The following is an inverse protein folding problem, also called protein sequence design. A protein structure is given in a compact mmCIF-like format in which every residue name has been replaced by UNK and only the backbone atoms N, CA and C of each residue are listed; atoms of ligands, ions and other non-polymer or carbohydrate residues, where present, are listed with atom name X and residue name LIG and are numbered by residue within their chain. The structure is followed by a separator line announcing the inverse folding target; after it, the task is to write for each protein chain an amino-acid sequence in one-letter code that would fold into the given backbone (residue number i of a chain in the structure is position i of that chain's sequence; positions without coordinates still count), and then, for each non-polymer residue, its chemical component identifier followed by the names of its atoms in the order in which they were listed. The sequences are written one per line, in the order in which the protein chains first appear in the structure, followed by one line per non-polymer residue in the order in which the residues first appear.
data_IF_094127232830
#
_entry.id   IF_094127232830
#
_cell.length_a   1.000
_cell.length_b   1.000
_cell.length_c   1.000
_cell.angle_alpha   90.00
_cell.angle_beta   90.00
_cell.angle_gamma   90.00
#
_symmetry.space_group_name_H-M   'P 1'
#
loop_
_entity.id
_entity.type
_entity.pdbx_description
1 polymer ?
#
# COMPACT_ATOMS: atom_id res chain seq x y z
N UNK A 1 -20.62 -16.91 -6.51
CA UNK A 1 -19.48 -15.61 -6.11
C UNK A 1 -20.30 -14.94 -5.60
N UNK A 2 -19.69 -14.37 -4.27
CA UNK A 2 -20.82 -13.18 -3.63
C UNK A 2 -19.41 -13.16 -2.53
N UNK A 3 -18.22 -13.42 -3.00
CA UNK A 3 -16.97 -12.97 -2.26
C UNK A 3 -16.80 -11.50 -2.53
N UNK A 4 -16.89 -10.29 -1.21
CA UNK A 4 -16.47 -9.22 -1.25
C UNK A 4 -15.20 -8.50 -2.14
N UNK A 5 -15.94 -8.21 -3.80
CA UNK A 5 -14.78 -7.03 -4.51
C UNK A 5 -13.78 -6.77 -3.60
N UNK A 6 -12.74 -6.96 -4.04
CA UNK A 6 -11.81 -5.63 -3.36
C UNK A 6 -12.19 -4.40 -3.39
N UNK A 7 -12.19 -3.71 -2.83
CA UNK A 7 -12.50 -1.62 -3.29
C UNK A 7 -11.28 -1.66 -5.00
N UNK A 8 -11.51 -0.78 -5.70
CA UNK A 8 -10.66 -0.76 -6.97
C UNK A 8 -9.14 -0.15 -6.35
N UNK A 9 -9.30 0.84 -5.40
CA UNK A 9 -7.94 1.38 -4.96
C UNK A 9 -7.17 0.33 -4.60
N UNK A 10 -7.69 -0.93 -3.59
CA UNK A 10 -6.99 -1.48 -3.33
C UNK A 10 -6.29 -2.88 -4.55
N UNK A 11 -7.28 -2.96 -5.41
CA UNK A 11 -6.30 -3.44 -6.86
C UNK A 11 -5.71 -2.96 -7.33
N UNK A 12 -5.46 -2.00 -7.72
CA UNK A 12 -4.24 -0.85 -8.07
C UNK A 12 -3.13 -1.31 -7.18
N UNK A 13 -3.18 -0.67 -6.24
CA UNK A 13 -2.55 -1.04 -4.80
C UNK A 13 -1.37 -2.14 -5.17
N UNK A 14 -2.45 -3.31 -5.40
CA UNK A 14 -1.70 -4.89 -4.79
C UNK A 14 -0.61 -5.11 -6.29
N UNK A 15 -1.83 -4.73 -7.52
CA UNK A 15 -1.19 -5.27 -8.98
C UNK A 15 0.44 -4.40 -8.94
N UNK A 16 0.61 -2.83 -8.19
CA UNK A 16 1.90 -2.52 -8.39
C UNK A 16 2.78 -3.29 -7.75
N UNK A 17 2.67 -3.47 -5.83
CA UNK A 17 3.06 -4.85 -5.33
C UNK A 17 3.47 -5.84 -5.90
N UNK A 18 3.03 -6.36 -7.00
CA UNK A 18 2.81 -7.68 -7.59
C UNK A 18 3.92 -7.76 -8.65
N UNK A 19 3.32 -6.60 -9.07
CA UNK A 19 4.59 -6.62 -10.17
C UNK A 19 5.90 -6.19 -9.85
N UNK A 20 5.70 -5.39 -8.67
CA UNK A 20 7.11 -4.75 -8.03
C UNK A 20 8.22 -6.04 -8.04
N UNK A 21 7.81 -7.37 -7.08
CA UNK A 21 8.35 -7.96 -6.55
C UNK A 21 8.41 -9.69 -7.65
N UNK A 22 7.69 -9.49 -8.50
CA UNK A 22 7.89 -10.18 -9.88
C UNK A 22 9.00 -9.49 -11.44
N UNK A 23 9.20 -8.66 -10.83
CA UNK A 23 10.10 -7.56 -12.39
C UNK A 23 11.45 -8.49 -11.85
N UNK A 24 12.21 -8.85 -11.25
CA UNK A 24 13.50 -9.26 -11.21
C UNK A 24 13.49 -11.08 -11.56
N UNK A 25 11.93 -11.29 -11.52
CA UNK A 25 11.77 -12.75 -11.67
C UNK A 25 11.10 -13.32 -13.16
N UNK A 26 12.21 -14.79 -13.45
CA UNK A 26 10.99 -15.11 -14.82
C UNK A 26 10.44 -16.16 -13.96
N UNK A 27 8.66 -15.74 -14.39
CA UNK A 27 7.42 -16.90 -14.37
C UNK A 27 7.55 -17.65 -15.09
N UNK A 28 8.24 -17.74 -15.97
CA UNK A 28 8.10 -18.84 -16.88
C UNK A 28 6.21 -19.25 -17.85
N UNK A 29 5.69 -20.63 -17.29
CA UNK A 29 4.55 -19.95 -17.87
C UNK A 29 3.70 -20.00 -17.17
N UNK A 30 3.95 -19.34 -16.28
CA UNK A 30 2.96 -18.68 -15.43
C UNK A 30 2.59 -17.09 -15.28
N UNK A 31 3.37 -16.71 -16.45
CA UNK A 31 3.64 -15.44 -17.05
C UNK A 31 1.93 -15.11 -17.81
N UNK A 32 1.88 -16.53 -18.26
CA UNK A 32 0.33 -16.46 -19.11
C UNK A 32 -0.77 -16.04 -17.85
N UNK A 33 -0.57 -16.33 -16.49
CA UNK A 33 -2.07 -16.08 -15.07
C UNK A 33 -1.91 -15.05 -14.70
N UNK A 34 -0.95 -13.81 -15.33
CA UNK A 34 -0.84 -12.65 -14.08
C UNK A 34 -0.26 -11.39 -15.08
N UNK A 35 -0.79 -11.85 -16.27
CA UNK A 35 -0.40 -10.37 -17.59
C UNK A 35 -0.99 -8.99 -17.83
N UNK A 36 -2.06 -9.26 -16.99
CA UNK A 36 -3.23 -7.92 -16.40
C UNK A 36 -2.61 -7.00 -15.66
N UNK A 37 -2.55 -8.08 -14.50
CA UNK A 37 -2.01 -7.57 -12.65
C UNK A 37 -0.81 -7.03 -13.16
N UNK A 38 0.40 -7.52 -13.85
CA UNK A 38 1.72 -6.80 -14.30
C UNK A 38 1.81 -5.76 -15.38
N UNK A 39 0.67 -6.07 -16.19
CA UNK A 39 0.43 -4.96 -16.95
C UNK A 39 0.04 -3.29 -16.55
N UNK A 40 -1.10 -3.86 -15.30
CA UNK A 40 -1.32 -2.47 -14.72
C UNK A 40 -0.43 -1.95 -13.32
N UNK A 41 0.01 -2.97 -13.16
CA UNK A 41 1.28 -2.40 -12.18
C UNK A 41 2.71 -1.51 -12.95
N UNK A 42 2.79 -2.35 -13.88
CA UNK A 42 3.85 -1.43 -14.79
C UNK A 42 2.96 -0.06 -15.33
N UNK A 43 2.10 0.01 -15.79
CA UNK A 43 1.25 0.97 -16.01
C UNK A 43 1.57 2.16 -15.03
N UNK A 44 0.39 1.78 -13.64
CA UNK A 44 0.78 2.59 -12.61
C UNK A 44 2.29 3.51 -12.60
N UNK A 45 3.34 2.40 -12.11
CA UNK A 45 4.57 2.97 -11.73
C UNK A 45 4.60 3.61 -13.35
N UNK A 46 4.43 3.57 -14.70
CA UNK A 46 4.95 4.52 -15.39
C UNK A 46 4.43 6.19 -15.61
N UNK A 47 3.00 5.75 -15.06
CA UNK A 47 2.31 7.16 -14.96
C UNK A 47 2.86 8.12 -13.30
N UNK A 48 3.12 6.99 -12.52
CA UNK A 48 3.89 8.12 -11.32
C UNK A 48 4.66 8.61 -11.66
N UNK A 49 5.90 8.16 -12.50
CA UNK A 49 7.37 8.92 -13.14
C UNK A 49 7.29 9.58 -13.77
N UNK A 50 6.06 9.44 -14.80
CA UNK A 50 5.99 10.72 -16.23
C UNK A 50 4.95 11.97 -15.55
N UNK A 51 4.42 11.61 -14.77
CA UNK A 51 3.44 12.66 -14.16
C UNK A 51 4.46 14.45 -14.28
N UNK A 52 3.74 15.04 -14.92
CA UNK A 52 4.22 16.66 -15.34
C UNK A 52 5.41 16.69 -16.20
N UNK A 53 5.31 15.64 -17.26
CA UNK A 53 5.93 15.60 -18.29
C UNK A 53 5.46 16.54 -19.53
N UNK A 54 4.35 16.71 -19.12
CA UNK A 54 3.72 17.19 -20.28
C UNK A 54 3.78 16.73 -21.81
N UNK A 55 4.86 16.84 -22.63
CA UNK A 55 5.49 16.04 -23.85
C UNK A 55 6.85 15.24 -23.59
N UNK A 56 6.61 13.89 -23.94
CA UNK A 56 7.87 13.36 -24.42
C UNK A 56 8.09 13.16 -25.97
N UNK A 57 9.02 13.87 -26.10
CA UNK A 57 9.07 13.84 -27.96
C UNK A 57 10.66 12.82 -28.29
N UNK A 58 10.98 12.26 -26.99
CA UNK A 58 11.94 10.81 -27.46
C UNK A 58 11.60 9.42 -26.86
N UNK A 59 10.79 9.39 -27.83
CA UNK A 59 10.63 7.73 -27.75
C UNK A 59 11.39 6.64 -27.02
N UNK A 60 12.42 6.77 -27.37
CA UNK A 60 14.16 6.03 -26.98
C UNK A 60 14.31 6.12 -25.51
N UNK A 61 14.13 7.38 -24.54
CA UNK A 61 14.84 8.36 -23.97
C UNK A 61 13.54 7.39 -22.97
N UNK A 62 12.24 7.44 -23.17
CA UNK A 62 11.38 6.93 -22.36
C UNK A 62 11.35 4.88 -22.66
N UNK A 63 11.51 4.45 -23.39
CA UNK A 63 12.22 3.04 -23.47
C UNK A 63 13.64 3.33 -22.20
N UNK A 64 14.14 3.65 -22.22
CA UNK A 64 15.54 2.94 -21.71
C UNK A 64 14.93 3.39 -20.32
N UNK A 65 14.17 4.72 -19.76
CA UNK A 65 13.70 4.90 -18.39
C UNK A 65 12.51 4.17 -18.00
N UNK A 66 11.58 3.39 -19.16
CA UNK A 66 10.48 2.69 -18.94
C UNK A 66 11.35 1.18 -18.05
N UNK A 67 12.81 0.96 -18.94
CA UNK A 67 13.26 -0.49 -18.97
C UNK A 67 13.85 -0.24 -16.77
N UNK A 68 14.11 0.64 -16.55
CA UNK A 68 14.64 1.14 -15.23
C UNK A 68 13.66 0.46 -13.96
N UNK A 69 11.85 0.54 -14.72
CA UNK A 69 10.73 0.32 -13.95
C UNK A 69 10.50 -1.15 -14.18
N UNK A 70 11.55 -1.95 -14.63
CA UNK A 70 11.42 -3.44 -15.11
C UNK A 70 10.04 -3.70 -16.05
N UNK A 71 9.62 -2.52 -17.31
CA UNK A 71 9.36 -2.53 -18.48
C UNK A 71 9.96 -2.38 -19.60
N UNK A 72 10.13 -4.04 -20.29
CA UNK A 72 10.91 -3.96 -21.39
C UNK A 72 10.46 -3.17 -22.67
N UNK A 73 10.94 -2.46 -23.44
CA UNK A 73 10.65 -2.25 -24.71
C UNK A 73 9.35 -2.37 -25.54
N UNK A 74 9.14 -3.81 -25.56
CA UNK A 74 8.32 -5.11 -26.44
C UNK A 74 6.82 -4.82 -25.94
N UNK A 75 6.81 -4.31 -24.37
CA UNK A 75 5.81 -4.36 -23.14
C UNK A 75 5.47 -2.83 -23.31
N UNK A 76 6.07 -2.15 -23.18
CA UNK A 76 6.06 -0.70 -23.09
C UNK A 76 4.84 -0.11 -23.96
N UNK A 77 4.65 -0.58 -24.78
CA UNK A 77 3.19 -0.52 -25.71
C UNK A 77 1.80 -0.69 -24.81
N UNK A 78 2.26 -1.95 -24.87
CA UNK A 78 1.27 -2.03 -23.95
C UNK A 78 0.90 -1.67 -22.34
N UNK A 79 1.49 -1.00 -21.76
CA UNK A 79 1.74 -0.13 -20.35
C UNK A 79 0.87 1.36 -21.47
N UNK A 80 1.62 1.43 -22.16
CA UNK A 80 1.05 2.94 -22.72
C UNK A 80 -0.22 2.31 -23.28
N UNK A 81 -0.63 1.91 -23.79
CA UNK A 81 -1.84 1.92 -24.51
C UNK A 81 -2.74 1.62 -22.68
N UNK A 82 -2.70 1.17 -21.90
CA UNK A 82 -3.15 0.73 -20.70
C UNK A 82 -3.80 2.21 -19.89
N UNK A 83 -2.75 3.35 -20.33
CA UNK A 83 -2.86 4.98 -20.01
C UNK A 83 -3.14 5.67 -21.13
N UNK A 84 -3.69 5.27 -21.78
CA UNK A 84 -4.29 6.07 -23.16
C UNK A 84 -5.97 5.74 -22.60
N UNK A 85 -5.99 4.55 -22.76
CA UNK A 85 -7.23 3.92 -22.24
C UNK A 85 -8.10 4.52 -20.70
N UNK A 86 -6.99 5.23 -20.40
CA UNK A 86 -7.68 5.67 -18.54
C UNK A 86 -7.45 6.91 -18.99
N UNK A 87 -7.14 7.76 -20.17
CA UNK A 87 -6.85 8.96 -20.57
C UNK A 87 -5.92 9.87 -19.82
N UNK A 88 -4.93 9.40 -19.52
CA UNK A 88 -3.54 9.97 -19.02
C UNK A 88 -2.78 10.37 -19.66
N UNK A 89 -2.34 9.37 -20.93
CA UNK A 89 -1.61 10.05 -22.02
C UNK A 89 -2.18 9.74 -23.14
N UNK A 90 -1.83 10.60 -24.63
CA UNK A 90 -2.31 10.49 -25.68
C UNK A 90 -0.74 10.06 -26.65
N UNK A 91 -1.20 8.61 -27.09
CA UNK A 91 0.18 8.24 -27.94
C UNK A 91 0.31 8.79 -29.54
N UNK A 92 1.34 9.58 -30.14
CA UNK A 92 1.16 9.82 -31.15
C UNK A 92 2.13 9.07 -32.03
N UNK A 93 1.45 8.68 -33.04
CA UNK A 93 2.10 7.34 -33.93
C UNK A 93 2.33 7.96 -35.00
N UNK A 94 3.36 7.61 -35.83
CA UNK A 94 3.99 7.84 -36.99
C UNK A 94 4.06 6.30 -38.01
N UNK A 95 3.11 5.51 -38.62
CA UNK A 95 2.98 4.31 -39.26
C UNK A 95 2.96 3.42 -37.62
N UNK A 96 3.78 2.48 -37.21
CA UNK A 96 3.54 1.66 -36.49
C UNK A 96 4.74 2.18 -35.07
N UNK A 97 5.43 3.33 -35.48
CA UNK A 97 6.47 3.59 -34.40
C UNK A 97 5.86 5.23 -33.93
N UNK A 98 6.12 4.99 -32.33
CA UNK A 98 5.50 5.95 -31.72
C UNK A 98 6.41 7.14 -31.31
N UNK A 99 6.59 8.22 -31.83
CA UNK A 99 7.49 9.57 -31.76
C UNK A 99 7.28 10.43 -30.50
N UNK A 100 5.77 10.59 -30.36
CA UNK A 100 5.39 11.65 -29.07
C UNK A 100 4.51 11.21 -28.15
N UNK A 101 4.61 11.58 -27.14
CA UNK A 101 4.01 11.04 -25.75
C UNK A 101 3.31 12.42 -25.42
N UNK A 102 1.99 12.51 -25.45
CA UNK A 102 1.41 13.87 -24.32
C UNK A 102 0.69 13.02 -23.00
N UNK A 103 1.25 13.87 -21.82
CA UNK A 103 0.99 13.64 -20.54
C UNK A 103 -0.24 14.09 -20.36
N UNK A 104 -1.01 13.45 -19.37
CA UNK A 104 -2.73 14.06 -18.61
C UNK A 104 -2.39 13.46 -17.53
N UNK A 105 -1.58 13.00 -16.90
CA UNK A 105 -1.78 11.97 -15.17
C UNK A 105 -2.59 12.69 -14.62
N UNK A 106 -3.36 13.01 -13.64
CA UNK A 106 -3.47 13.80 -12.93
C UNK A 106 -2.75 13.79 -11.51
N UNK A 107 -2.50 15.20 -11.20
CA UNK A 107 -2.20 15.30 -10.11
C UNK A 107 -2.76 14.82 -8.72
N UNK A 108 -3.96 15.23 -8.57
CA UNK A 108 -4.77 14.64 -7.48
C UNK A 108 -5.37 14.07 -7.38
N UNK A 109 -5.79 12.92 -8.47
CA UNK A 109 -6.26 11.61 -8.85
C UNK A 109 -5.89 10.53 -7.76
N UNK A 110 -6.28 9.72 -7.20
CA UNK A 110 -5.95 8.20 -7.23
C UNK A 110 -5.47 7.32 -8.43
N UNK A 111 -3.91 7.52 -8.83
CA UNK A 111 -4.00 6.46 -9.60
C UNK A 111 -4.51 5.07 -9.76
N UNK A 112 -4.02 4.59 -8.26
CA UNK A 112 -4.79 3.22 -7.95
C UNK A 112 -6.06 2.72 -7.77
N UNK A 113 -6.89 3.78 -7.71
CA UNK A 113 -8.54 3.37 -7.77
C UNK A 113 -8.80 3.27 -9.33
N UNK A 114 -8.42 3.88 -10.18
CA UNK A 114 -8.56 4.31 -11.58
C UNK A 114 -8.06 3.14 -12.17
N UNK A 115 -6.87 2.53 -11.58
CA UNK A 115 -6.11 1.24 -12.21
C UNK A 115 -6.70 0.13 -11.59
N UNK A 116 -7.27 -0.28 -10.57
CA UNK A 116 -8.62 -0.69 -10.32
C UNK A 116 -9.51 -1.07 -10.37
N UNK A 117 -10.24 0.34 -11.34
CA UNK A 117 -11.61 0.23 -12.18
C UNK A 117 -11.46 -0.70 -13.71
N UNK A 118 -10.30 -0.16 -13.75
CA UNK A 118 -9.71 -0.54 -15.30
C UNK A 118 -9.32 -2.21 -15.32
N UNK A 119 -8.90 -2.62 -14.01
CA UNK A 119 -8.49 -4.45 -13.97
C UNK A 119 -10.01 -4.89 -13.70
N UNK A 120 -11.29 -4.19 -13.21
CA UNK A 120 -12.23 -4.95 -13.22
C UNK A 120 -13.03 -4.68 -14.13
N UNK A 121 -12.64 -3.69 -15.34
CA UNK A 121 -13.17 -3.71 -16.54
C UNK A 121 -12.50 -4.13 -17.71
N UNK A 122 -11.32 -4.79 -17.53
CA UNK A 122 -10.80 -5.81 -18.20
C UNK A 122 -10.73 -7.61 -18.50
N UNK A 123 -10.87 -7.69 -18.65
CA UNK A 123 -10.58 -9.51 -19.68
C UNK A 123 -9.43 -10.25 -18.64
N UNK A 124 -9.92 -9.97 -17.09
CA UNK A 124 -9.35 -11.11 -16.30
C UNK A 124 -9.23 -11.95 -15.47
N UNK A 125 -8.15 -12.74 -15.18
CA UNK A 125 -8.76 -14.49 -14.75
C UNK A 125 -9.07 -14.64 -13.33
N UNK A 126 -9.38 -15.57 -12.55
CA UNK A 126 -9.94 -15.87 -11.39
C UNK A 126 -8.61 -15.92 -10.69
N UNK A 127 -7.38 -16.38 -11.56
CA UNK A 127 -6.21 -16.82 -10.87
C UNK A 127 -5.62 -15.34 -10.17
N UNK A 128 -5.71 -14.57 -11.56
CA UNK A 128 -5.31 -12.68 -11.45
C UNK A 128 -6.24 -12.24 -10.04
N UNK A 129 -7.15 -12.40 -10.03
CA UNK A 129 -8.41 -12.19 -9.04
C UNK A 129 -7.83 -12.72 -6.99
N UNK A 130 -7.73 -14.17 -7.67
CA UNK A 130 -7.24 -14.90 -6.45
C UNK A 130 -5.47 -14.04 -5.66
N UNK A 131 -4.96 -14.12 -6.69
CA UNK A 131 -3.94 -13.19 -6.21
C UNK A 131 -3.34 -12.18 -6.19
N UNK A 132 -4.28 -11.02 -6.07
CA UNK A 132 -4.26 -9.74 -5.46
C UNK A 132 -5.20 -10.02 -4.27
N UNK A 133 -6.23 -10.84 -3.95
CA UNK A 133 -6.80 -11.33 -2.95
C UNK A 133 -6.11 -11.79 -1.83
N UNK A 134 -5.10 -12.78 -2.09
CA UNK A 134 -4.13 -13.40 -1.18
C UNK A 134 -3.22 -12.10 -0.85
N UNK A 135 -2.95 -11.11 -1.84
CA UNK A 135 -1.64 -10.44 -1.32
C UNK A 135 -2.96 -9.24 -0.42
N UNK A 136 -3.51 -9.00 -0.46
CA UNK A 136 -3.92 -8.29 0.47
C UNK A 136 -4.52 -8.71 1.86
N UNK A 137 -4.75 -9.79 1.74
CA UNK A 137 -4.77 -10.82 3.09
C UNK A 137 -3.75 -11.10 3.70
N UNK A 138 -2.45 -11.29 3.26
CA UNK A 138 -0.87 -11.47 3.68
C UNK A 138 -0.58 -9.97 4.11
N UNK A 139 -0.66 -8.84 3.55
CA UNK A 139 -0.56 -7.61 3.73
C UNK A 139 -1.10 -7.44 5.11
N UNK A 140 -2.11 -7.79 5.31
CA UNK A 140 -3.09 -7.74 6.73
C UNK A 140 -2.42 -8.03 7.66
N UNK A 141 -2.34 -9.58 7.56
CA UNK A 141 -2.07 -10.49 8.48
C UNK A 141 -1.28 -12.12 8.15
N UNK A 142 -0.34 -12.42 8.64
CA UNK A 142 -0.16 -14.28 8.19
C UNK A 142 -1.54 -14.88 8.51
N UNK A 143 -1.14 -16.05 7.68
CA UNK A 143 -2.64 -17.06 7.83
C UNK A 143 -1.98 -18.08 7.37
N UNK A 144 -3.03 -19.23 7.73
CA UNK A 144 -2.32 -20.89 7.07
C UNK A 144 -3.43 -21.04 5.78
N UNK A 145 -2.46 -21.88 5.25
CA UNK A 145 -3.00 -22.43 4.28
C UNK A 145 -4.48 -22.89 4.11
N UNK A 146 -5.19 -23.37 5.13
CA UNK A 146 -6.19 -23.58 4.93
C UNK A 146 -7.59 -22.83 4.91
N UNK A 147 -7.29 -21.27 5.97
CA UNK A 147 -7.93 -20.39 6.31
C UNK A 147 -7.65 -19.68 4.71
N UNK A 148 -7.14 -19.49 3.71
CA UNK A 148 -7.01 -19.01 2.63
C UNK A 148 -7.75 -19.49 1.70
N UNK A 149 -7.29 -20.85 1.47
CA UNK A 149 -8.11 -21.94 0.60
C UNK A 149 -9.60 -22.18 0.69
N UNK A 150 -10.23 -21.43 2.20
CA UNK A 150 -11.68 -21.52 2.80
C UNK A 150 -11.70 -20.18 1.99
N UNK A 151 -10.99 -18.90 2.08
CA UNK A 151 -11.55 -17.85 1.52
C UNK A 151 -11.62 -17.73 0.17
N UNK A 152 -10.88 -18.20 -0.47
CA UNK A 152 -10.94 -17.83 -1.97
C UNK A 152 -11.89 -18.95 -2.81
N UNK A 153 -12.50 -19.97 -1.72
CA UNK A 153 -13.21 -20.74 -2.22
C UNK A 153 -12.71 -21.39 -3.73
N UNK A 154 -11.18 -21.59 -3.89
CA UNK A 154 -11.26 -22.12 -5.32
C UNK A 154 -11.09 -23.31 -4.61
N UNK A 155 -10.33 -24.19 -6.18
CA UNK A 155 -10.19 -25.55 -6.28
C UNK A 155 -9.00 -25.82 -6.02
N UNK A 156 -8.46 -26.69 -5.79
CA UNK A 156 -7.09 -27.28 -5.37
C UNK A 156 -5.80 -26.83 -6.42
N UNK A 157 -6.39 -26.49 -7.54
CA UNK A 157 -5.61 -26.88 -9.04
C UNK A 157 -5.31 -25.04 -8.62
N UNK A 158 -6.34 -24.26 -9.05
CA UNK A 158 -6.46 -22.59 -9.45
C UNK A 158 -5.80 -22.73 -7.82
N UNK A 159 -6.08 -23.21 -6.42
CA UNK A 159 -5.30 -22.53 -5.42
C UNK A 159 -3.47 -22.51 -5.09
N UNK A 160 -3.05 -23.65 -5.81
CA UNK A 160 -1.66 -24.24 -5.57
C UNK A 160 -0.95 -22.87 -7.36
N UNK A 161 -1.57 -22.52 -8.09
CA UNK A 161 -1.25 -21.84 -9.18
C UNK A 161 -0.96 -20.37 -8.52
N UNK A 162 -1.85 -19.47 -7.65
CA UNK A 162 -1.92 -18.58 -7.26
C UNK A 162 -0.88 -18.65 -6.26
N UNK A 163 -0.39 -19.70 -5.06
CA UNK A 163 0.38 -19.83 -4.00
C UNK A 163 2.14 -19.96 -5.25
N UNK A 164 2.16 -20.68 -6.18
CA UNK A 164 3.46 -21.08 -7.34
C UNK A 164 3.87 -19.58 -7.27
N UNK A 165 2.69 -18.77 -8.04
CA UNK A 165 3.33 -17.24 -8.51
C UNK A 165 3.05 -16.57 -7.24
N UNK A 166 3.12 -16.63 -5.94
CA UNK A 166 3.48 -15.77 -5.45
C UNK A 166 4.63 -16.29 -4.43
N UNK A 167 4.54 -17.34 -4.55
CA UNK A 167 5.88 -17.94 -3.89
C UNK A 167 7.35 -17.27 -4.95
N UNK A 168 7.21 -17.85 -6.39
CA UNK A 168 8.12 -17.38 -7.32
C UNK A 168 8.35 -15.78 -7.52
N UNK A 169 7.36 -15.00 -7.15
CA UNK A 169 7.15 -13.44 -7.50
C UNK A 169 8.06 -12.92 -5.67
N UNK A 170 8.21 -13.97 -5.11
CA UNK A 170 8.58 -13.73 -3.30
C UNK A 170 7.97 -12.44 -2.63
N UNK A 171 6.28 -12.88 -3.16
CA UNK A 171 5.52 -11.78 -2.04
C UNK A 171 4.62 -12.68 -1.64
N UNK A 172 4.73 -13.81 -1.57
CA UNK A 172 4.24 -15.96 -0.32
C UNK A 172 5.24 -15.58 0.17
N UNK A 173 5.76 -15.99 0.95
CA UNK A 173 6.46 -17.09 2.08
C UNK A 173 5.90 -17.63 3.30
N UNK A 174 6.47 -19.01 3.51
CA UNK A 174 5.81 -19.66 4.56
C UNK A 174 7.25 -19.67 6.26
N UNK A 175 6.87 -19.75 6.92
CA UNK A 175 7.34 -20.20 7.76
C UNK A 175 6.49 -21.38 8.72
N UNK A 176 7.70 -22.17 9.42
CA UNK A 176 7.03 -22.97 10.42
C UNK A 176 6.93 -22.15 12.07
N UNK A 177 5.88 -22.03 12.59
CA UNK A 177 5.84 -21.49 13.77
C UNK A 177 6.50 -21.87 15.10
N UNK A 178 7.56 -21.55 15.64
CA UNK A 178 8.11 -21.87 16.55
C UNK A 178 7.26 -22.58 18.00
N UNK A 179 6.32 -22.20 18.16
CA UNK A 179 4.91 -21.99 18.61
C UNK A 179 4.17 -23.25 18.62
N UNK A 180 3.95 -23.17 17.70
CA UNK A 180 2.50 -24.38 17.18
C UNK A 180 2.94 -25.17 16.02
N UNK A 181 4.41 -25.25 15.70
CA UNK A 181 4.50 -25.98 14.07
C UNK A 181 3.75 -26.23 13.31
N UNK A 182 2.40 -25.31 13.14
CA UNK A 182 2.48 -25.00 11.71
C UNK A 182 2.89 -24.28 10.28
N UNK A 183 2.56 -24.67 9.30
CA UNK A 183 3.03 -23.71 8.35
C UNK A 183 1.82 -22.62 7.93
N UNK A 184 2.47 -21.66 8.06
CA UNK A 184 2.38 -20.35 8.00
C UNK A 184 2.42 -19.37 7.14
N UNK A 185 1.51 -18.95 6.31
CA UNK A 185 1.81 -18.33 5.06
C UNK A 185 1.88 -16.87 5.58
N UNK A 186 2.78 -16.23 4.82
CA UNK A 186 2.97 -14.30 5.28
C UNK A 186 3.49 -13.52 4.07
N UNK A 187 3.26 -12.43 3.76
CA UNK A 187 3.75 -12.00 2.68
C UNK A 187 5.43 -11.04 3.10
N UNK A 188 6.48 -11.93 2.41
CA UNK A 188 7.81 -10.66 2.85
C UNK A 188 7.78 -9.36 2.89
N UNK A 189 6.86 -8.98 1.48
CA UNK A 189 6.98 -7.29 1.79
C UNK A 189 6.63 -6.80 2.86
N UNK A 190 5.98 -7.57 3.98
CA UNK A 190 4.87 -6.59 5.13
C UNK A 190 5.62 -7.23 6.52
N UNK A 191 6.42 -8.31 6.25
CA UNK A 191 6.73 -8.81 7.55
C UNK A 191 8.03 -9.46 7.84
N UNK A 192 8.99 -9.23 6.84
CA UNK A 192 10.56 -9.83 7.11
C UNK A 192 11.21 -8.99 8.04
N UNK A 193 10.84 -7.73 8.13
CA UNK A 193 11.80 -6.68 8.93
C UNK A 193 11.48 -7.07 10.88
N UNK A 194 10.77 -7.81 11.07
CA UNK A 194 10.52 -8.34 12.39
C UNK A 194 9.99 -10.20 12.98
N UNK A 195 10.85 -11.30 13.01
CA UNK A 195 10.14 -12.40 13.14
C UNK A 195 9.52 -12.45 14.44
N UNK A 196 9.70 -11.83 15.42
CA UNK A 196 9.29 -11.82 16.51
C UNK A 196 7.69 -11.04 16.61
N UNK A 197 7.83 -10.25 15.60
CA UNK A 197 6.08 -9.82 15.17
C UNK A 197 5.68 -10.63 14.73
N UNK A 198 5.62 -11.58 13.85
CA UNK A 198 5.41 -12.62 13.14
C UNK A 198 4.96 -13.17 13.77
N UNK A 199 5.36 -13.86 14.72
CA UNK A 199 5.55 -14.63 15.81
C UNK A 199 4.58 -14.71 16.89
N UNK A 200 4.50 -13.21 17.26
CA UNK A 200 3.52 -12.48 17.71
C UNK A 200 1.73 -12.76 17.61
N UNK A 201 1.51 -12.02 15.87
CA UNK A 201 0.69 -12.19 15.37
C UNK A 201 -0.06 -13.43 15.15
N UNK A 202 0.66 -14.38 14.87
CA UNK A 202 0.19 -15.80 15.22
C UNK A 202 0.06 -16.38 15.85
N UNK A 203 0.57 -15.98 17.24
CA UNK A 203 -0.02 -16.44 18.83
C UNK A 203 -1.37 -15.72 19.12
N UNK A 204 -1.45 -14.30 18.08
CA UNK A 204 -2.95 -13.67 18.23
C UNK A 204 -3.99 -14.42 17.41
N UNK A 205 -3.47 -14.75 16.09
CA UNK A 205 -4.74 -15.67 15.05
C UNK A 205 -4.95 -17.03 15.75
N UNK A 206 -4.22 -17.83 16.59
CA UNK A 206 -4.44 -18.95 17.31
C UNK A 206 -5.31 -18.82 18.56
N UNK A 207 -4.95 -17.73 19.41
CA UNK A 207 -5.76 -17.48 20.31
C UNK A 207 -7.43 -16.82 20.25
N UNK A 208 -7.79 -15.93 19.15
CA UNK A 208 -8.80 -15.46 18.82
C UNK A 208 -9.32 -15.78 17.30
N UNK A 209 -8.86 -16.67 16.56
CA UNK A 209 -9.55 -17.15 15.20
C UNK A 209 -8.64 -15.82 14.22
N UNK A 210 -8.18 -16.35 12.70
CA UNK A 210 -7.99 -15.77 11.87
C UNK A 210 -8.84 -14.58 11.52
N UNK A 211 -10.35 -15.24 11.40
CA UNK A 211 -10.74 -13.97 10.90
C UNK A 211 -11.46 -13.15 11.73
N UNK A 212 -11.62 -13.39 13.47
CA UNK A 212 -11.75 -12.68 14.18
C UNK A 212 -10.60 -11.12 14.25
N UNK A 213 -9.05 -11.63 14.33
CA UNK A 213 -8.63 -10.86 14.00
C UNK A 213 -7.85 -10.29 12.98
N UNK A 214 -8.53 -10.68 11.91
CA UNK A 214 -8.36 -9.87 10.36
C UNK A 214 -9.28 -9.09 10.69
N UNK A 215 -10.70 -9.00 10.75
CA UNK A 215 -11.67 -8.06 11.16
C UNK A 215 -11.26 -7.31 12.25
N UNK A 216 -11.08 -7.34 12.98
CA UNK A 216 -10.07 -6.34 14.45
C UNK A 216 -9.06 -5.18 13.94
N UNK A 217 -8.28 -6.04 12.91
CA UNK A 217 -6.86 -5.18 12.05
C UNK A 217 -7.81 -4.60 10.92
N UNK A 218 -8.38 -5.26 10.22
CA UNK A 218 -8.94 -3.96 9.30
C UNK A 218 -9.77 -2.98 9.64
N UNK A 219 -10.57 -3.29 10.47
CA UNK A 219 -11.83 -1.79 11.68
C UNK A 219 -10.64 -0.88 12.10
N UNK A 220 -9.52 -1.09 12.31
CA UNK A 220 -8.21 -0.04 12.51
C UNK A 220 -7.96 0.63 11.39
N UNK A 221 -7.46 -0.52 10.38
CA UNK A 221 -6.89 -0.59 8.72
C UNK A 221 -8.05 0.66 8.55
N UNK A 222 -9.25 0.39 8.22
CA UNK A 222 -10.22 1.23 7.31
C UNK A 222 -10.59 2.89 8.18
N UNK A 223 -10.11 2.98 9.47
CA UNK A 223 -10.28 3.82 10.18
C UNK A 223 -9.17 3.93 11.00
N UNK A 224 -7.98 4.56 10.45
CA UNK A 224 -6.96 4.47 11.13
C UNK A 224 -6.83 6.39 12.04
N UNK A 225 -6.13 6.11 13.24
CA UNK A 225 -6.20 6.64 14.28
C UNK A 225 -7.59 6.37 15.11
N UNK A 226 -8.02 4.90 15.26
CA UNK A 226 -9.14 4.56 15.92
C UNK A 226 -8.61 5.04 17.67
N UNK A 227 -9.85 5.99 18.19
CA UNK A 227 -10.09 6.08 19.75
C UNK A 227 -10.19 4.62 20.72
N UNK A 228 -8.78 4.95 21.14
CA UNK A 228 -8.96 3.73 22.46
C UNK A 228 -9.61 4.01 23.60
N UNK A 229 -10.87 3.26 24.74
CA UNK A 229 -11.12 3.30 25.65
C UNK A 229 -9.81 3.11 26.60
N UNK A 230 -10.39 3.87 27.95
CA UNK A 230 -9.05 3.90 28.73
C UNK A 230 -9.29 2.76 29.92
N UNK A 231 -10.33 1.76 29.95
CA UNK A 231 -10.43 0.17 30.53
C UNK A 231 -9.69 -0.71 29.37
N UNK A 232 -9.69 -0.40 28.07
CA UNK A 232 -8.60 -1.29 27.05
C UNK A 232 -7.11 -1.21 27.76
N UNK A 233 -7.27 0.00 27.58
CA UNK A 233 -5.39 -0.19 28.04
C UNK A 233 -5.12 -0.14 29.88
N UNK A 234 -6.07 -0.16 30.18
CA UNK A 234 -5.89 -0.64 31.93
C UNK A 234 -6.10 -1.97 31.66
N UNK A 235 -6.40 -3.00 30.88
CA UNK A 235 -6.77 -4.05 30.78
C UNK A 235 -7.27 -4.59 31.76
N UNK A 236 -8.59 -3.82 31.94
CA UNK A 236 -9.91 -4.10 32.09
C UNK A 236 -10.53 -4.76 31.09
N UNK A 237 -10.83 -5.82 30.85
CA UNK A 237 -11.44 -6.82 29.83
C UNK A 237 -12.73 -7.37 29.90
N UNK A 238 -13.35 -6.39 31.17
CA UNK A 238 -14.70 -7.14 31.38
C UNK A 238 -15.83 -6.84 30.64
N UNK A 239 -16.52 -7.67 30.11
CA UNK A 239 -17.81 -6.95 29.00
C UNK A 239 -17.08 -6.27 27.98
N UNK A 240 -15.97 -6.22 27.18
CA UNK A 240 -15.57 -5.89 26.23
C UNK A 240 -15.94 -6.55 25.29
N UNK A 241 -16.27 -5.96 24.06
CA UNK A 241 -16.45 -6.85 22.47
C UNK A 241 -14.77 -7.62 22.35
N UNK A 242 -15.19 -9.02 21.59
CA UNK A 242 -14.05 -9.83 20.89
C UNK A 242 -12.98 -9.04 20.23
N UNK A 243 -13.33 -8.33 19.46
CA UNK A 243 -12.66 -7.59 18.72
C UNK A 243 -11.92 -6.12 19.56
N UNK A 244 -12.50 -5.79 20.40
CA UNK A 244 -11.58 -4.78 21.24
C UNK A 244 -10.18 -5.71 22.28
N UNK A 245 -10.30 -6.68 22.36
CA UNK A 245 -9.50 -7.55 23.53
C UNK A 245 -8.04 -8.29 22.30
N UNK A 246 -9.18 -8.10 20.89
CA UNK A 246 -7.79 -8.67 19.86
C UNK A 246 -6.81 -7.45 19.93
N UNK A 247 -7.87 -6.33 19.89
CA UNK A 247 -6.99 -4.94 20.18
C UNK A 247 -5.95 -4.64 20.58
N UNK A 248 -6.42 -5.06 21.95
CA UNK A 248 -5.75 -4.56 23.06
C UNK A 248 -4.70 -5.60 23.32
N UNK A 249 -4.26 -6.94 23.01
CA UNK A 249 -3.72 -7.91 23.02
C UNK A 249 -2.09 -7.51 21.93
N UNK A 250 -2.67 -6.96 20.72
CA UNK A 250 -2.16 -6.49 19.64
C UNK A 250 -1.22 -5.60 19.92
N UNK A 251 -1.64 -4.14 20.37
CA UNK A 251 -1.20 -2.92 21.42
C UNK A 251 0.00 -3.85 22.62
N UNK A 252 -0.37 -5.10 23.10
CA UNK A 252 1.04 -5.19 24.38
C UNK A 252 1.92 -5.85 23.58
N UNK A 253 1.37 -6.72 22.60
CA UNK A 253 2.55 -7.24 22.09
C UNK A 253 3.40 -6.54 20.68
N UNK A 254 3.09 -5.19 20.61
CA UNK A 254 3.88 -3.81 19.29
C UNK A 254 3.57 -4.46 18.32
N UNK A 255 2.12 -5.16 18.09
CA UNK A 255 1.85 -5.46 16.60
C UNK A 255 0.90 -3.79 16.06
N UNK A 256 0.21 -3.28 17.10
CA UNK A 256 -0.38 -1.96 16.96
C UNK A 256 0.33 -0.82 17.42
N UNK A 257 0.06 -0.16 16.66
CA UNK A 257 1.02 1.29 17.00
C UNK A 257 -0.32 2.20 17.86
N UNK A 258 -0.30 2.75 19.53
CA UNK A 258 -0.79 3.09 19.95
C UNK A 258 -0.73 4.42 20.67
N UNK A 259 -0.01 5.78 19.73
CA UNK A 259 0.17 7.00 20.39
C UNK A 259 -1.03 7.66 21.22
N UNK A 260 -0.18 8.22 22.21
CA UNK A 260 -1.39 9.14 22.96
C UNK A 260 -1.48 10.63 22.78
N UNK A 261 -2.52 11.24 22.86
CA UNK A 261 -2.31 12.32 23.19
C UNK A 261 -3.15 13.22 23.97
N UNK A 262 -2.97 13.93 24.87
CA UNK A 262 -3.27 14.83 25.72
C UNK A 262 -3.49 16.27 25.61
N UNK A 263 -5.00 16.58 26.03
CA UNK A 263 -5.80 17.78 26.24
C UNK A 263 -6.53 17.97 27.36
N UNK A 264 -7.77 19.10 27.08
CA UNK A 264 -8.52 18.98 28.47
C UNK A 264 -9.32 18.05 28.67
N UNK A 265 -10.23 16.82 27.89
CA UNK A 265 -10.59 15.60 28.17
C UNK A 265 -9.49 14.35 28.56
N UNK A 266 -7.85 14.88 28.97
CA UNK A 266 -7.21 14.47 29.57
C UNK A 266 -6.81 13.84 28.52
N UNK A 267 -5.53 13.03 28.77
CA UNK A 267 -4.85 11.63 27.78
C UNK A 267 -5.89 10.78 27.47
N UNK A 268 -5.31 10.73 25.75
CA UNK A 268 -6.05 9.19 25.30
C UNK A 268 -5.58 8.96 23.60
N UNK A 269 -5.60 7.55 23.81
CA UNK A 269 -4.95 6.98 22.83
C UNK A 269 -5.49 6.70 21.67
N UNK A 270 -4.62 6.88 20.25
CA UNK A 270 -5.20 6.38 19.11
C UNK A 270 -4.29 5.05 18.45
N UNK A 271 -5.03 3.98 18.15
CA UNK A 271 -4.50 3.17 17.07
C UNK A 271 -4.71 2.61 15.69
N UNK A 272 -3.14 2.75 15.21
CA UNK A 272 -2.67 2.66 14.25
C UNK A 272 -2.24 1.25 13.89
N UNK A 273 -2.43 0.58 12.70
CA UNK A 273 -1.90 -0.64 11.58
C UNK A 273 -0.53 -0.25 11.39
N UNK A 274 -0.02 -1.63 12.14
CA UNK A 274 1.57 -1.27 11.62
C UNK A 274 1.93 -0.88 10.31
N UNK A 275 2.92 -0.36 10.05
CA UNK A 275 3.52 -0.62 8.48
C UNK A 275 4.75 -0.96 8.79
N UNK A 276 5.08 -2.39 8.17
CA UNK A 276 6.22 -2.71 8.33
C UNK A 276 6.82 -3.38 6.92
N UNK A 277 8.62 -2.91 6.69
CA UNK A 277 8.79 -2.99 5.41
C UNK A 277 9.42 -1.59 5.58
N UNK A 278 9.11 -0.35 6.32
CA UNK A 278 9.62 0.60 6.12
C UNK A 278 10.97 1.14 6.06
N UNK A 279 11.90 2.03 5.35
CA UNK A 279 13.42 2.25 6.09
C UNK A 279 13.13 3.17 7.10
N UNK A 280 14.50 3.19 7.45
CA UNK A 280 14.69 3.57 8.90
C UNK A 280 13.55 5.20 9.30
N UNK A 281 14.40 5.91 8.19
CA UNK A 281 14.48 7.50 7.82
C UNK A 281 12.68 7.51 7.75
N UNK A 282 11.91 7.23 6.84
CA UNK A 282 10.18 6.81 6.72
C UNK A 282 9.38 6.62 7.86
N UNK A 283 10.13 5.50 9.03
CA UNK A 283 9.88 5.25 10.19
C UNK A 283 9.40 6.47 11.02
N UNK A 284 10.50 7.55 10.56
CA UNK A 284 10.16 8.51 11.43
C UNK A 284 9.22 9.72 10.76
N UNK A 285 8.73 9.94 9.51
CA UNK A 285 8.01 10.69 8.82
C UNK A 285 7.15 10.04 9.23
N UNK A 286 6.55 8.65 9.40
CA UNK A 286 5.64 7.79 9.38
C UNK A 286 5.15 8.13 11.36
N UNK A 287 5.57 7.97 12.06
CA UNK A 287 5.71 8.35 13.65
C UNK A 287 5.13 9.77 13.75
N UNK A 288 5.62 10.99 12.92
CA UNK A 288 5.28 12.13 12.69
C UNK A 288 3.60 12.60 12.24
N UNK A 289 3.56 11.21 11.00
CA UNK A 289 1.87 11.27 10.38
C UNK A 289 1.15 10.82 11.56
N UNK A 290 1.24 9.54 12.18
CA UNK A 290 0.33 8.62 13.05
C UNK A 290 0.25 9.92 14.07
N UNK A 291 0.95 10.73 14.62
CA UNK A 291 0.73 11.47 15.76
C UNK A 291 -0.14 12.89 15.11
N UNK A 292 0.49 13.69 13.86
CA UNK A 292 -0.37 14.51 13.52
C UNK A 292 -1.81 14.13 13.42
N UNK A 293 -2.32 12.88 12.51
CA UNK A 293 -3.46 12.52 12.66
C UNK A 293 -4.02 12.19 14.15
N UNK A 294 -3.50 11.22 15.43
CA UNK A 294 -4.08 11.19 16.73
C UNK A 294 -4.20 12.79 17.25
N UNK A 295 -3.41 13.58 16.81
CA UNK A 295 -4.01 15.17 17.40
C UNK A 295 -5.57 14.92 16.41
N UNK A 296 -5.64 15.25 15.61
CA UNK A 296 -6.50 15.61 14.81
C UNK A 296 -7.68 15.09 14.87
N UNK A 297 -7.87 13.45 15.26
CA UNK A 297 -8.79 12.80 15.98
C UNK A 297 -9.10 13.16 17.15
N UNK A 298 -8.52 13.35 17.92
CA UNK A 298 -8.51 14.10 18.88
C UNK A 298 -9.74 15.02 19.28
N UNK A 299 -9.21 16.26 18.25
CA UNK A 299 -10.31 16.78 18.08
C UNK A 299 -11.56 16.77 17.70
N UNK A 300 -11.61 15.84 16.45
CA UNK A 300 -12.87 15.34 16.50
C UNK A 300 -13.65 14.40 17.53
N UNK A 301 -13.12 13.33 18.00
CA UNK A 301 -13.77 12.42 19.20
C UNK A 301 -14.12 13.28 20.26
N UNK A 302 -12.74 13.80 20.88
CA UNK A 302 -12.81 14.65 22.13
C UNK A 302 -12.47 16.16 22.51
N UNK A 303 -12.75 16.56 21.53
CA UNK A 303 -12.91 18.55 21.14
C UNK A 303 -14.28 18.87 22.41
N UNK A 304 -13.85 19.84 22.98
CA UNK A 304 -14.58 20.36 24.34
C UNK A 304 -15.72 20.76 23.59
N UNK A 305 -14.84 21.96 23.01
CA UNK A 305 -15.97 23.30 22.72
C UNK A 305 -16.31 22.74 20.90
N UNK A 306 -15.42 22.88 20.55
CA UNK A 306 -15.85 22.43 18.97
C UNK A 306 -15.31 21.16 18.24
N UNK A 307 -15.98 20.27 17.93
CA UNK A 307 -15.40 19.15 17.22
C UNK A 307 -14.99 19.10 16.09
N UNK A 308 -13.99 18.79 15.65
CA UNK A 308 -13.50 18.55 14.18
C UNK A 308 -14.46 18.07 13.57
N UNK A 309 -14.91 18.36 12.23
CA UNK A 309 -16.01 17.61 11.49
C UNK A 309 -15.70 17.60 10.11
N UNK A 310 -14.61 18.10 9.49
CA UNK A 310 -13.62 17.77 8.18
C UNK A 310 -11.76 17.35 8.83
N UNK A 311 -11.77 16.39 9.04
CA UNK A 311 -10.23 16.11 9.11
C UNK A 311 -9.09 16.26 8.00
N UNK A 312 -10.00 15.66 7.03
CA UNK A 312 -8.74 16.21 5.98
C UNK A 312 -9.20 17.59 5.48
N UNK A 313 -9.94 18.59 6.17
CA UNK A 313 -9.82 19.97 5.60
C UNK A 313 -8.36 20.63 6.33
N UNK A 314 -8.62 20.20 7.27
CA UNK A 314 -7.27 20.53 8.73
C UNK A 314 -5.83 20.17 7.86
N UNK A 315 -5.93 19.17 7.51
CA UNK A 315 -4.61 18.36 6.85
C UNK A 315 -3.97 19.31 5.67
N UNK A 316 -5.48 19.57 4.92
CA UNK A 316 -5.32 20.43 3.30
C UNK A 316 -4.45 21.82 3.97
N UNK A 317 -5.02 22.49 4.96
CA UNK A 317 -4.56 23.87 5.41
C UNK A 317 -3.45 23.69 6.27
N UNK A 318 -3.14 22.56 6.48
CA UNK A 318 -1.20 22.35 6.69
C UNK A 318 -0.38 22.08 5.63
N UNK A 319 -1.43 21.75 4.67
CA UNK A 319 -0.25 21.70 2.96
C UNK A 319 -0.19 22.98 2.26
N UNK A 320 -1.04 23.92 2.79
CA UNK A 320 -1.72 25.40 1.82
C UNK A 320 -0.88 26.24 2.61
N UNK A 321 -0.11 27.64 2.23
CA UNK A 321 0.34 28.45 2.64
C UNK A 321 -1.13 29.03 3.73
N UNK A 322 -0.76 29.81 4.56
CA UNK A 322 0.41 29.99 5.45
C UNK A 322 0.65 28.64 6.49
N UNK A 323 0.13 27.66 5.95
CA UNK A 323 0.27 26.57 6.85
C UNK A 323 0.34 26.48 7.85
N UNK A 324 -1.22 27.25 8.48
CA UNK A 324 -1.35 27.28 9.55
C UNK A 324 -2.87 26.83 10.19
N UNK A 325 -3.43 26.05 11.25
CA UNK A 325 -4.75 25.96 11.47
C UNK A 325 -5.21 26.93 12.25
N UNK A 326 -6.43 27.23 12.15
CA UNK A 326 -7.45 28.85 12.82
C UNK A 326 -6.99 28.30 14.39
N UNK A 327 -7.29 29.82 15.12
CA UNK A 327 -7.12 29.87 16.66
C UNK A 327 -8.18 29.05 17.39
N UNK A 328 -7.61 28.39 18.15
CA UNK A 328 -8.75 27.65 18.82
C UNK A 328 -7.71 27.18 20.41
N UNK A 329 -8.83 27.26 21.09
CA UNK A 329 -8.18 27.32 22.76
C UNK A 329 -7.53 26.14 22.93
N UNK A 330 -8.06 24.90 22.76
CA UNK A 330 -7.18 23.94 22.71
C UNK A 330 -6.02 23.30 22.32
N UNK A 331 -5.74 23.78 20.91
CA UNK A 331 -4.52 23.87 19.93
C UNK A 331 -2.92 23.80 21.05
N UNK A 332 -3.19 24.92 22.35
CA UNK A 332 -1.98 24.55 22.70
C UNK A 332 -1.55 23.11 23.83
N UNK A 333 -2.45 22.75 23.79
CA UNK A 333 -2.68 21.23 24.27
C UNK A 333 -2.19 20.21 23.49
N UNK A 334 -3.38 20.03 22.77
CA UNK A 334 -3.91 18.90 21.63
C UNK A 334 -2.74 18.93 20.95
N UNK A 335 -1.74 19.75 20.52
CA UNK A 335 -0.85 19.68 19.09
C UNK A 335 0.63 20.40 20.52
N UNK A 336 0.68 20.22 21.21
CA UNK A 336 1.83 20.48 22.67
C UNK A 336 2.84 18.99 21.67
N UNK A 337 2.61 17.51 21.55
CA UNK A 337 3.25 16.67 20.97
C UNK A 337 4.39 16.92 19.82
N UNK A 338 3.20 17.19 18.46
CA UNK A 338 3.72 18.01 17.37
C UNK A 338 5.45 18.40 17.37
N UNK A 339 4.81 19.92 18.55
CA UNK A 339 5.99 20.77 19.09
C UNK A 339 7.47 20.25 19.40
N UNK A 340 6.73 19.28 20.55
CA UNK A 340 7.78 18.71 21.12
C UNK A 340 8.77 17.50 19.81
N UNK A 341 8.21 17.17 18.52
CA UNK A 341 8.22 16.46 17.09
C UNK A 341 9.52 17.60 16.40
N UNK A 342 9.09 18.91 16.28
CA UNK A 342 10.22 19.68 15.62
C UNK A 342 9.18 19.76 14.22
N UNK A 343 7.82 18.97 14.48
CA UNK A 343 6.72 19.09 13.18
C UNK A 343 6.34 20.63 12.86
N UNK A 344 5.83 21.28 14.41
CA UNK A 344 5.32 22.57 14.05
C UNK A 344 5.50 23.62 15.05
N UNK A 345 5.16 24.59 15.43
CA UNK A 345 4.81 25.78 16.63
C UNK A 345 3.74 26.50 17.01
N UNK A 346 3.49 26.47 18.22
CA UNK A 346 1.99 27.11 18.59
C UNK A 346 2.49 28.71 18.81
N UNK A 347 1.15 29.49 18.21
CA UNK A 347 1.78 31.01 18.40
C UNK A 347 0.40 31.31 18.87
N UNK A 348 0.28 32.15 19.45
CA UNK A 348 -0.63 32.67 20.45
C UNK A 348 -1.57 33.57 19.61
N UNK A 349 -2.88 34.10 20.01
CA UNK A 349 -3.75 35.25 19.05
C UNK A 349 -3.55 36.18 19.94
N UNK A 350 -3.45 37.01 19.04
CA UNK A 350 -2.87 38.65 19.64
C UNK A 350 -4.44 39.45 20.02
N UNK A 351 -5.58 38.84 19.95
CA UNK A 351 -6.76 39.64 20.19
C UNK A 351 -7.58 38.55 21.10
N UNK A 352 -7.47 37.12 21.19
CA UNK A 352 -7.74 36.50 22.59
C UNK A 352 -6.46 35.97 23.26
N UNK A 353 -6.38 35.85 24.73
CA UNK A 353 -5.03 35.26 24.78
C UNK A 353 -5.67 33.84 25.23
N UNK A 354 -6.49 33.68 25.45
CA UNK A 354 -6.93 31.93 25.32
C UNK A 354 -6.54 31.11 24.41
N UNK A 355 -6.58 31.78 23.16
CA UNK A 355 -6.93 31.28 21.70
C UNK A 355 -4.98 30.88 21.06
N UNK A 356 -5.03 29.78 20.42
CA UNK A 356 -3.67 29.59 19.62
C UNK A 356 -3.73 29.01 18.39
N UNK A 357 -2.55 29.48 17.55
CA UNK A 357 -2.39 28.58 15.77
C UNK A 357 -1.82 27.65 16.30
N UNK A 358 -1.79 26.83 15.42
CA UNK A 358 -0.65 25.71 14.91
C UNK A 358 -0.19 25.91 13.82
N UNK A 359 1.00 26.58 13.69
CA UNK A 359 1.80 26.70 12.18
C UNK A 359 2.91 25.41 12.16
N UNK A 360 2.67 24.39 10.81
CA UNK A 360 3.43 23.76 10.52
C UNK A 360 4.87 24.73 10.25
N UNK A 361 6.04 23.96 10.21
CA UNK A 361 7.39 24.20 10.17
C UNK A 361 7.49 23.66 8.59
N UNK A 362 7.68 24.44 7.56
CA UNK A 362 7.50 24.10 6.22
C UNK A 362 9.11 22.89 5.58
N UNK A 363 9.34 22.08 6.86
CA UNK A 363 10.52 21.30 5.95
C UNK A 363 9.60 20.51 4.70
N UNK A 364 10.54 19.70 4.11
CA UNK A 364 10.11 18.87 3.23
C UNK A 364 9.61 17.13 3.56
N UNK A 365 10.32 16.74 4.95
CA UNK A 365 9.92 15.81 5.62
C UNK A 365 8.80 16.16 6.75
N UNK A 366 8.70 17.47 6.90
CA UNK A 366 7.34 17.68 7.94
C UNK A 366 6.01 17.62 6.84
N UNK A 367 6.18 18.25 5.34
CA UNK A 367 5.36 18.30 4.44
C UNK A 367 4.96 16.48 4.00
N UNK A 368 5.96 15.86 3.91
CA UNK A 368 5.83 14.61 3.57
C UNK A 368 4.83 13.84 5.03
N UNK A 369 5.07 14.20 6.14
CA UNK A 369 4.51 13.33 7.06
C UNK A 369 2.94 14.66 6.89
N UNK A 370 2.53 15.09 6.65
CA UNK A 370 1.00 15.59 6.95
C UNK A 370 0.74 14.83 6.04
N UNK A 371 1.05 14.93 4.54
CA UNK A 371 0.56 13.63 3.20
C UNK A 371 0.53 12.89 3.31
N UNK A 372 1.51 12.26 4.44
CA UNK A 372 1.26 10.56 5.37
C UNK A 372 0.33 10.62 6.11
N UNK A 373 -0.22 11.70 6.81
CA UNK A 373 -1.38 11.67 7.54
C UNK A 373 -2.52 11.47 6.75
N UNK A 374 -2.76 12.49 5.66
CA UNK A 374 -4.02 12.29 5.11
C UNK A 374 -4.30 11.11 4.12
N UNK A 375 -2.98 10.56 3.84
CA UNK A 375 -3.49 9.33 3.24
C UNK A 375 -3.64 8.02 4.21
N UNK A 376 -3.15 7.89 5.27
CA UNK A 376 -3.74 7.17 6.53
C UNK A 376 -5.63 7.38 7.02
N UNK A 377 -5.68 8.74 6.74
CA UNK A 377 -7.46 9.04 6.64
C UNK A 377 -7.83 8.68 5.85
N UNK A 378 -7.66 8.59 4.65
CA UNK A 378 -8.11 8.06 3.39
C UNK A 378 -8.50 6.97 2.77
N UNK A 379 -7.24 6.03 3.06
CA UNK A 379 -7.02 4.79 2.45
C UNK A 379 -6.84 3.55 3.75
N UNK A 380 -6.31 3.84 4.98
CA UNK A 380 -5.41 3.29 5.60
C UNK A 380 -4.31 2.98 5.42
N UNK A 381 -3.75 2.77 4.31
CA UNK A 381 -2.25 2.40 4.11
C UNK A 381 -1.24 3.86 2.87
N UNK A 382 -0.25 3.52 3.69
CA UNK A 382 0.35 4.75 2.96
C UNK A 382 0.43 4.66 1.00
N UNK A 383 0.05 5.55 0.45
CA UNK A 383 0.49 6.19 -1.00
C UNK A 383 1.47 6.58 -1.27
N UNK A 384 1.45 7.55 -0.56
CA UNK A 384 2.74 8.02 -1.31
C UNK A 384 4.54 7.49 -1.50
N UNK A 385 5.08 7.72 -2.71
CA UNK A 385 5.98 7.43 -3.21
C UNK A 385 6.15 5.86 -3.48
N UNK A 386 5.68 4.95 -3.87
CA UNK A 386 5.88 4.19 -3.76
C UNK A 386 6.92 3.59 -5.46
N UNK A 387 7.75 3.90 -4.97
CA UNK A 387 8.66 3.44 -6.40
C UNK A 387 8.96 4.88 -6.78
N UNK A 388 8.60 5.58 -6.67
CA UNK A 388 8.98 7.15 -7.26
C UNK A 388 10.38 6.74 -7.22
N UNK A 389 11.14 7.52 -7.90
CA UNK A 389 12.65 8.19 -8.02
C UNK A 389 12.60 9.43 -8.30
N UNK A 390 12.78 10.32 -7.78
CA UNK A 390 12.81 11.72 -8.18
C UNK A 390 14.36 11.92 -8.89
N UNK A 391 15.44 11.00 -8.88
CA UNK A 391 16.20 10.93 -9.98
C UNK A 391 16.24 10.43 -10.88
N UNK A 392 15.20 9.27 -11.83
CA UNK A 392 14.98 8.64 -12.42
C UNK A 392 13.79 9.53 -13.22
N UNK A 393 13.06 10.73 -12.76
CA UNK A 393 12.43 11.52 -12.89
C UNK A 393 13.11 12.67 -13.79
N UNK A 394 13.88 13.28 -13.10
CA UNK A 394 14.70 14.28 -13.13
C UNK A 394 15.88 13.74 -14.33
N UNK A 395 15.89 12.83 -14.77
CA UNK A 395 16.15 12.02 -16.09
C UNK A 395 15.38 12.46 -16.57
N UNK A 396 14.07 11.69 -17.10
CA UNK A 396 12.86 12.41 -17.88
C UNK A 396 13.46 14.02 -18.25
N UNK A 397 13.37 14.48 -17.74
CA UNK A 397 13.67 15.96 -17.44
C UNK A 397 14.83 16.93 -17.75
N UNK A 398 16.04 16.15 -17.30
CA UNK A 398 17.05 17.59 -17.92
C UNK A 398 17.76 16.52 -19.05
N UNK A 399 18.65 17.27 -19.75
CA UNK A 399 19.19 16.88 -20.97
C UNK A 399 20.65 16.69 -20.34
N UNK A 400 20.71 15.26 -19.97
CA UNK A 400 21.82 14.41 -19.51
C UNK A 400 22.00 13.05 -20.04
N UNK A 401 22.69 12.46 -20.51
CA UNK A 401 22.92 10.84 -20.09
C UNK A 401 23.40 11.02 -18.59
N UNK A 402 23.00 10.42 -17.88
CA UNK A 402 23.14 9.56 -16.23
C UNK A 402 23.02 8.14 -16.67
N UNK A 403 24.45 7.63 -16.32
CA UNK A 403 24.27 5.96 -16.08
C UNK A 403 24.56 5.70 -15.14
N UNK A 404 24.16 4.72 -14.15
CA UNK A 404 23.92 4.49 -12.43
C UNK A 404 24.70 3.35 -12.77
N UNK A 405 26.39 3.83 -11.83
CA UNK A 405 27.49 2.40 -12.12
C UNK A 405 27.13 1.52 -11.21
N UNK A 406 25.86 1.46 -11.03
CA UNK A 406 25.83 -0.49 -9.82
C UNK A 406 25.00 -0.77 -10.89
N UNK A 407 24.80 -1.02 -12.08
CA UNK A 407 23.87 -1.69 -13.07
C UNK A 407 24.44 -2.36 -14.47
N UNK A 408 25.97 -2.38 -14.30
CA UNK A 408 26.60 -3.30 -14.95
C UNK A 408 27.07 -4.51 -14.38
N UNK A 409 26.05 -4.66 -13.24
CA UNK A 409 26.04 -6.56 -12.88
C UNK A 409 24.65 -7.32 -13.57
N UNK A 410 25.15 -8.20 -14.62
CA UNK A 410 23.96 -8.43 -15.10
C UNK A 410 22.96 -9.21 -13.93
N UNK A 411 21.63 -8.94 -13.90
CA UNK A 411 20.93 -9.27 -12.90
C UNK A 411 20.51 -10.40 -13.32
N UNK A 412 21.01 -11.59 -12.49
CA UNK A 412 20.38 -12.72 -13.65
C UNK A 412 19.12 -13.05 -13.00
N UNK A 413 17.96 -13.12 -13.52
CA UNK A 413 16.85 -13.39 -13.55
C UNK A 413 16.69 -14.84 -12.52
N UNK A 414 16.18 -14.64 -11.31
CA UNK A 414 15.98 -15.87 -10.71
C UNK A 414 14.65 -16.66 -11.62
N UNK A 415 14.92 -18.32 -11.53
CA UNK A 415 13.72 -18.92 -12.57
C UNK A 415 12.85 -19.25 -11.13
N UNK A 416 11.62 -18.98 -11.88
CA UNK A 416 10.19 -19.33 -10.99
C UNK A 416 10.63 -20.96 -10.22
N UNK A 417 9.93 -20.82 -9.05
CA UNK A 417 9.67 -22.16 -8.50
C UNK A 417 8.63 -22.67 -9.37
N UNK A 418 8.51 -23.80 -9.84
CA UNK A 418 6.86 -24.56 -10.53
C UNK A 418 6.57 -25.37 -9.87
N UNK A 419 5.82 -25.96 -9.10
CA UNK A 419 5.21 -27.30 -8.27
C UNK A 419 5.33 -28.41 -9.76
N UNK A 420 5.59 -29.72 -8.95
CA UNK A 420 5.23 -30.73 -10.03
C UNK A 420 4.01 -30.66 -10.66
N UNK A 421 2.62 -30.67 -9.81
CA UNK A 421 1.27 -30.72 -10.21
C UNK A 421 1.51 -29.45 -11.02
N UNK A 422 1.64 -28.44 -10.83
CA UNK A 422 1.18 -27.10 -11.25
C UNK A 422 2.23 -27.46 -13.12
N UNK A 423 2.93 -28.42 -13.16
CA UNK A 423 3.83 -28.86 -14.48
C UNK A 423 2.69 -29.65 -15.15
N UNK A 424 2.68 -30.41 -14.28
CA UNK A 424 1.70 -31.63 -14.85
C UNK A 424 0.35 -30.84 -15.59
N UNK A 425 -0.07 -30.00 -14.77
CA UNK A 425 -1.76 -29.46 -15.39
C UNK A 425 -1.27 -28.59 -16.39
N UNK A 426 -0.28 -27.59 -16.85
CA UNK A 426 0.25 -27.18 -17.65
C UNK A 426 0.18 -28.31 -18.79
N UNK A 427 0.80 -28.93 -19.04
CA UNK A 427 1.04 -30.31 -19.95
C UNK A 427 -0.36 -30.67 -20.03
N UNK A 428 -0.95 -30.94 -19.57
CA UNK A 428 -2.58 -31.27 -19.46
C UNK A 428 -3.29 -30.84 -20.41
N UNK A 429 -3.10 -29.31 -19.50
CA UNK A 429 -3.92 -28.11 -20.87
C UNK A 429 -3.33 -28.16 -22.06
N UNK A 430 -1.77 -27.98 -22.78
CA UNK A 430 -1.22 -28.60 -23.89
C UNK A 430 -1.61 -29.49 -24.87
N UNK A 431 -2.04 -30.65 -23.99
CA UNK A 431 -2.37 -31.69 -24.40
C UNK A 431 -3.69 -31.98 -24.75
N UNK A 432 -4.62 -31.38 -24.29
CA UNK A 432 -5.91 -30.94 -24.35
C UNK A 432 -6.51 -30.34 -25.58
N UNK A 433 -5.29 -29.40 -25.89
CA UNK A 433 -5.15 -28.40 -27.24
C UNK A 433 -4.91 -28.84 -28.12
N UNK A 434 -3.83 -29.60 -27.99
CA UNK A 434 -3.33 -30.67 -29.23
C UNK A 434 -4.54 -31.80 -30.04
N UNK A 435 -4.98 -32.48 -28.67
CA UNK A 435 -5.78 -33.57 -29.54
C UNK A 435 -7.25 -32.52 -30.08
N UNK A 436 -7.83 -31.55 -29.46
CA UNK A 436 -8.97 -30.67 -30.16
C UNK A 436 -8.46 -30.44 -31.37
N UNK A 437 -6.99 -30.00 -31.74
CA UNK A 437 -6.50 -29.67 -33.23
C UNK A 437 -6.56 -30.90 -34.03
N UNK A 438 -5.95 -32.25 -33.67
CA UNK A 438 -6.27 -33.33 -34.31
C UNK A 438 -7.74 -33.98 -34.97
N UNK A 439 -8.71 -33.82 -34.09
CA UNK A 439 -9.95 -34.08 -34.10
C UNK A 439 -10.72 -33.04 -35.02
N UNK A 440 -10.00 -32.11 -35.61
CA UNK A 440 -10.95 -31.28 -36.49
C UNK A 440 -10.26 -30.89 -38.00
#
# INVERSE_FOLDING_TARGET
MNGNKLQPLKVGLRAQDIQTSVQDVDLGPLNAETKNIRLIGMAERLAIHIRGADVIDDYKKLEYIASQFGIDSLILPGALKVLEELGWVRVNKKGSAIYKLEESVPYFSDIYSAAGEYFYNSDHSEIEEATIVVCDSLALSPTTDEEIKKKLGLDDRTYKIVLDIGKSGKFIEHYESRITKENVLYSPLYWIENPDKLEHMYALLKKFGANEVYNALKKIRDYQGFPLTENLLRGIYNNLPEDMKIIAEAIRRGIILAPEVDSLKGKKNFAFTPHIGIPIEEKVVLEKAMSILACIRYGEHFGLITRIRYPEAILDRLLSPPYRIGPHTEIRRQYAVLVGRGVGKILQERLTKDRYYFELIPTEENKKAVKLAKDLLKVGELLEDRGLSEQLQRTLFCPGSYQEAMRMLPKIKERAYISAQTQEEILNVLNDTMDGLRGA
#
